data_IF_220630060254
#
_entry.id   IF_220630060254
#
_cell.length_a   1.000
_cell.length_b   1.000
_cell.length_c   1.000
_cell.angle_alpha   90.00
_cell.angle_beta   90.00
_cell.angle_gamma   90.00
#
_symmetry.space_group_name_H-M   'P 1'
#
loop_
_entity.id
_entity.type
_entity.pdbx_description
1 polymer ?
#
# COMPACT_ATOMS: atom_id res chain seq x y z
N UNK A 1 14.90 22.13 36.56
CA UNK A 1 14.92 20.91 37.60
C UNK A 1 13.41 20.69 38.08
N UNK A 2 13.20 19.42 37.63
CA UNK A 2 13.33 18.25 38.17
C UNK A 2 14.05 16.87 37.61
N UNK A 3 14.70 16.06 37.33
CA UNK A 3 14.87 14.99 36.87
C UNK A 3 13.82 13.81 37.67
N UNK A 4 13.37 12.83 37.29
CA UNK A 4 13.34 11.65 37.74
C UNK A 4 13.31 10.80 36.20
N UNK A 5 14.10 10.01 36.63
CA UNK A 5 14.31 8.54 35.75
C UNK A 5 14.27 7.21 36.50
N UNK A 6 12.41 6.27 35.79
CA UNK A 6 12.80 4.96 36.33
C UNK A 6 12.96 4.07 35.15
N UNK A 7 14.00 3.13 35.01
CA UNK A 7 13.94 1.94 33.99
C UNK A 7 13.44 0.74 35.16
N UNK A 8 12.98 -0.16 34.40
CA UNK A 8 13.49 -1.63 34.32
C UNK A 8 12.39 -2.54 34.76
N UNK A 9 12.24 -3.63 33.64
CA UNK A 9 12.21 -5.02 33.28
C UNK A 9 10.65 -5.67 33.81
N UNK A 10 10.21 -6.73 32.97
CA UNK A 10 9.09 -7.40 33.61
C UNK A 10 9.79 -8.64 32.23
N UNK A 11 10.74 -9.59 32.71
CA UNK A 11 11.32 -10.55 31.92
C UNK A 11 9.87 -11.92 32.72
N UNK A 12 9.04 -12.64 32.02
CA UNK A 12 8.62 -13.85 31.95
C UNK A 12 9.11 -14.58 30.89
N UNK A 13 9.64 -15.61 31.63
CA UNK A 13 9.62 -17.33 31.22
C UNK A 13 8.87 -17.80 31.68
N UNK A 14 8.02 -18.39 30.66
CA UNK A 14 7.18 -19.20 31.43
C UNK A 14 7.18 -21.07 30.40
N UNK A 15 7.95 -21.51 30.93
CA UNK A 15 7.75 -23.15 29.95
C UNK A 15 7.10 -23.28 29.17
N UNK A 16 8.18 -24.32 28.08
CA UNK A 16 7.65 -25.24 27.22
C UNK A 16 7.24 -26.16 27.65
N UNK A 17 5.99 -26.58 27.30
CA UNK A 17 5.19 -27.77 27.32
C UNK A 17 4.69 -28.73 26.21
N UNK A 18 5.15 -28.97 25.59
CA UNK A 18 5.09 -29.27 24.33
C UNK A 18 3.39 -29.92 24.20
N UNK A 19 2.56 -30.18 23.60
CA UNK A 19 1.89 -31.15 22.19
C UNK A 19 2.36 -30.87 20.75
N UNK A 20 2.75 -31.24 20.08
CA UNK A 20 3.33 -31.34 18.76
C UNK A 20 1.81 -31.28 17.90
N UNK A 21 1.28 -30.04 17.64
CA UNK A 21 0.07 -30.35 16.57
C UNK A 21 0.68 -30.77 15.03
N UNK A 22 0.23 -32.19 14.81
CA UNK A 22 0.55 -32.35 13.35
C UNK A 22 -0.12 -31.72 12.83
N UNK A 23 0.51 -30.64 11.39
CA UNK A 23 -0.58 -29.72 10.62
C UNK A 23 -1.63 -31.05 10.20
N UNK A 24 -2.52 -31.27 10.02
CA UNK A 24 -3.36 -31.50 9.44
C UNK A 24 -3.60 -31.27 8.15
N UNK A 25 -2.93 -31.49 6.80
CA UNK A 25 -3.35 -31.32 5.85
C UNK A 25 -4.45 -31.14 4.81
N UNK A 26 -5.27 -29.91 4.91
CA UNK A 26 -6.35 -30.48 4.17
C UNK A 26 -6.78 -31.09 3.48
N UNK A 27 -8.18 -32.12 4.20
CA UNK A 27 -8.46 -33.08 2.92
C UNK A 27 -8.87 -32.59 1.80
N UNK A 28 -8.36 -33.00 0.52
CA UNK A 28 -9.11 -32.76 -0.62
C UNK A 28 -10.46 -33.29 -0.46
N UNK A 29 -11.61 -32.74 -0.75
CA UNK A 29 -12.94 -33.40 -0.76
C UNK A 29 -13.76 -32.75 -0.64
N UNK A 30 -13.78 -31.59 -1.76
CA UNK A 30 -15.32 -31.25 -2.08
C UNK A 30 -15.12 -30.78 -3.62
N UNK A 31 -15.29 -31.06 -4.81
CA UNK A 31 -16.16 -30.59 -5.84
C UNK A 31 -17.62 -30.16 -6.18
N UNK A 32 -17.78 -29.05 -5.91
CA UNK A 32 -19.14 -28.50 -6.60
C UNK A 32 -18.84 -27.07 -6.40
N UNK A 33 -18.58 -26.52 -7.70
CA UNK A 33 -19.15 -25.43 -8.21
C UNK A 33 -17.41 -24.68 -7.96
N UNK A 34 -16.97 -24.57 -9.78
CA UNK A 34 -16.08 -23.49 -9.75
C UNK A 34 -17.07 -22.15 -9.90
N UNK A 35 -17.68 -21.45 -8.88
CA UNK A 35 -17.63 -19.94 -8.58
C UNK A 35 -17.43 -19.10 -9.94
N UNK A 36 -18.29 -19.15 -10.82
CA UNK A 36 -18.10 -18.29 -11.94
C UNK A 36 -17.89 -16.84 -11.84
N UNK A 37 -16.22 -17.11 -10.97
CA UNK A 37 -15.80 -15.55 -10.77
C UNK A 37 -16.30 -14.65 -12.30
N UNK A 38 -17.04 -13.50 -11.66
CA UNK A 38 -17.22 -12.63 -13.45
C UNK A 38 -16.04 -12.02 -13.17
N UNK A 39 -14.98 -12.15 -14.30
CA UNK A 39 -13.74 -11.01 -14.41
C UNK A 39 -13.96 -9.79 -13.71
N UNK A 40 -13.76 -9.34 -12.80
CA UNK A 40 -13.83 -7.54 -12.46
C UNK A 40 -12.99 -7.22 -13.88
N UNK A 41 -13.85 -5.90 -14.42
CA UNK A 41 -12.79 -5.02 -15.25
C UNK A 41 -11.72 -4.16 -14.47
N UNK A 42 -10.91 -5.10 -14.89
CA UNK A 42 -9.57 -4.31 -14.57
C UNK A 42 -9.02 -2.91 -14.67
N UNK A 43 -9.09 -2.06 -14.03
CA UNK A 43 -8.53 -0.56 -14.05
C UNK A 43 -7.67 -0.10 -15.12
N UNK A 44 -7.43 0.13 -16.75
CA UNK A 44 -6.32 0.45 -17.33
C UNK A 44 -5.81 1.87 -17.25
N UNK A 45 -4.83 2.13 -16.77
CA UNK A 45 -4.26 3.90 -16.83
C UNK A 45 -3.29 3.60 -17.23
N UNK A 46 -3.00 4.88 -18.17
CA UNK A 46 -1.75 5.20 -19.12
C UNK A 46 -1.66 4.18 -19.78
N UNK A 47 -2.25 3.49 -20.27
CA UNK A 47 -2.54 2.11 -21.37
C UNK A 47 -1.92 0.93 -20.53
N UNK A 48 -1.30 0.86 -18.83
CA UNK A 48 -1.23 -0.32 -18.42
C UNK A 48 -2.22 -0.64 -17.48
N UNK A 49 -2.92 -1.79 -17.77
CA UNK A 49 -3.81 -2.66 -16.35
C UNK A 49 -3.26 -2.65 -15.03
N UNK A 50 -4.10 -2.46 -14.50
CA UNK A 50 -3.35 -2.47 -12.86
C UNK A 50 -3.65 -3.53 -12.14
N UNK A 51 -2.65 -4.35 -12.52
CA UNK A 51 -2.82 -6.00 -11.62
C UNK A 51 -3.58 -7.00 -12.91
N UNK A 52 -2.71 -8.43 -12.87
CA UNK A 52 -3.80 -9.39 -13.60
C UNK A 52 -5.53 -9.60 -12.74
N UNK A 53 -6.51 -9.46 -13.60
CA UNK A 53 -7.58 -10.10 -13.23
C UNK A 53 -7.79 -10.92 -11.85
N UNK A 54 -6.48 -12.14 -12.11
CA UNK A 54 -6.30 -12.63 -11.10
C UNK A 54 -5.76 -12.22 -9.72
N UNK A 55 -5.28 -10.93 -10.05
CA UNK A 55 -4.33 -10.00 -8.42
C UNK A 55 -5.76 -9.77 -7.23
N UNK A 56 -5.29 -10.14 -6.12
CA UNK A 56 -6.59 -9.75 -4.76
C UNK A 56 -7.02 -8.33 -5.12
N UNK A 57 -5.93 -7.02 -5.91
CA UNK A 57 -6.52 -5.90 -6.08
C UNK A 57 -7.98 -5.78 -6.90
N UNK A 58 -8.14 -7.43 -7.88
CA UNK A 58 -9.33 -7.18 -8.91
C UNK A 58 -9.93 -8.59 -7.83
N UNK A 59 -9.71 -9.29 -6.89
CA UNK A 59 -10.36 -9.75 -6.58
C UNK A 59 -12.35 -9.68 -6.54
N UNK A 60 -13.55 -10.11 -7.09
CA UNK A 60 -14.92 -9.96 -6.20
C UNK A 60 -15.05 -10.26 -4.83
N UNK A 61 -15.12 -9.61 -3.75
CA UNK A 61 -15.39 -10.03 -2.25
C UNK A 61 -16.95 -10.50 -2.07
N UNK A 62 -18.23 -9.71 -2.90
CA UNK A 62 -18.93 -9.55 -2.27
C UNK A 62 -19.84 -11.03 -2.12
N UNK A 63 -19.30 -12.25 -2.32
CA UNK A 63 -19.73 -13.18 -1.94
C UNK A 63 -18.77 -13.77 -0.96
N UNK A 64 -18.36 -12.88 0.03
CA UNK A 64 -17.19 -13.49 0.91
C UNK A 64 -17.78 -13.43 2.34
N UNK A 65 -17.11 -15.06 3.24
CA UNK A 65 -17.98 -14.41 4.82
C UNK A 65 -17.31 -13.22 5.42
N UNK A 66 -18.24 -12.49 6.05
CA UNK A 66 -17.66 -11.51 7.04
C UNK A 66 -16.97 -12.42 8.01
N UNK A 67 -16.21 -11.36 8.89
CA UNK A 67 -14.93 -11.75 9.71
C UNK A 67 -15.91 -11.59 10.76
N UNK A 68 -15.87 -12.87 11.84
CA UNK A 68 -16.51 -13.17 13.07
C UNK A 68 -16.40 -12.02 14.02
N UNK A 69 -15.39 -11.15 14.05
CA UNK A 69 -14.90 -10.14 15.08
C UNK A 69 -15.43 -8.97 14.17
N UNK A 70 -16.16 -8.64 12.36
CA UNK A 70 -16.21 -7.52 12.04
C UNK A 70 -17.01 -6.85 13.01
N UNK A 71 -18.20 -6.70 13.54
CA UNK A 71 -18.62 -6.07 14.60
C UNK A 71 -17.39 -5.43 15.82
N UNK A 72 -16.51 -6.21 15.99
CA UNK A 72 -15.78 -5.57 17.12
C UNK A 72 -14.86 -4.37 16.35
N UNK A 73 -14.38 -4.41 15.09
CA UNK A 73 -13.44 -3.37 14.53
C UNK A 73 -14.23 -2.58 13.98
N UNK A 74 -15.89 -2.71 13.62
CA UNK A 74 -16.42 -1.51 12.77
C UNK A 74 -16.56 -0.82 14.79
N UNK A 75 -16.58 -1.21 15.65
CA UNK A 75 -16.90 -0.44 16.97
C UNK A 75 -15.95 0.59 17.21
N UNK A 76 -14.83 -0.07 17.11
CA UNK A 76 -13.30 0.38 17.51
C UNK A 76 -12.87 1.71 16.59
N UNK A 77 -13.69 1.60 15.29
CA UNK A 77 -13.69 2.78 14.58
C UNK A 77 -14.03 4.11 15.24
N UNK A 78 -13.77 5.47 14.56
CA UNK A 78 -13.96 6.66 15.56
C UNK A 78 -15.72 6.77 14.85
N UNK A 79 -16.43 6.32 13.98
CA UNK A 79 -17.63 6.48 13.08
C UNK A 79 -17.62 7.60 11.96
N UNK A 80 -16.70 8.45 11.58
CA UNK A 80 -16.91 9.16 10.78
C UNK A 80 -15.73 9.43 9.84
N UNK A 81 -15.63 9.02 8.74
CA UNK A 81 -14.92 8.59 7.66
C UNK A 81 -14.65 9.96 7.03
N UNK A 82 -13.10 10.15 6.93
CA UNK A 82 -12.78 11.36 6.23
C UNK A 82 -12.39 11.08 4.75
N UNK A 83 -13.11 12.07 3.42
CA UNK A 83 -12.62 11.47 2.26
C UNK A 83 -11.31 12.71 2.05
N UNK A 84 -9.88 11.81 1.62
CA UNK A 84 -8.96 12.47 1.70
C UNK A 84 -8.76 12.36 0.10
N UNK A 85 -9.36 13.33 -0.57
CA UNK A 85 -9.66 14.06 -1.82
C UNK A 85 -8.80 14.75 -1.80
N UNK A 86 -8.31 15.17 -3.50
CA UNK A 86 -7.58 16.24 -3.94
C UNK A 86 -8.54 17.44 -4.61
N UNK A 87 -9.46 17.75 -3.90
CA UNK A 87 -10.36 18.94 -3.75
C UNK A 87 -9.51 20.33 -3.65
N UNK A 88 -8.63 20.26 -3.04
CA UNK A 88 -7.36 21.46 -2.36
C UNK A 88 -6.23 20.78 -2.76
N UNK A 89 -4.97 21.53 -3.57
CA UNK A 89 -3.92 21.09 -3.78
C UNK A 89 -3.25 20.68 -2.87
N UNK A 90 -3.46 20.94 -1.85
CA UNK A 90 -2.78 20.14 -0.50
C UNK A 90 -2.86 19.16 0.29
N UNK A 91 -4.30 18.87 -0.22
CA UNK A 91 -4.99 17.48 -0.26
C UNK A 91 -4.65 16.06 -1.36
N UNK A 92 -5.31 14.52 -0.87
CA UNK A 92 -4.79 13.96 -1.45
C UNK A 92 -3.54 13.80 -1.78
N UNK A 93 -3.86 12.45 -2.15
CA UNK A 93 -2.29 11.95 -2.86
C UNK A 93 -2.32 11.77 -4.31
N UNK A 94 -1.27 12.85 -5.38
CA UNK A 94 -1.21 13.24 -6.23
C UNK A 94 -0.56 11.66 -7.19
N UNK A 95 -0.75 11.30 -8.46
CA UNK A 95 0.19 10.29 -9.14
C UNK A 95 0.77 10.82 -10.27
N UNK A 96 1.50 10.92 -10.53
CA UNK A 96 2.00 11.17 -11.94
C UNK A 96 2.18 9.92 -13.12
N UNK A 97 1.83 10.54 -13.97
CA UNK A 97 2.30 9.23 -15.74
C UNK A 97 3.19 9.84 -16.32
N UNK A 98 3.94 8.42 -16.38
CA UNK A 98 4.91 8.72 -17.09
C UNK A 98 5.15 8.17 -18.59
N UNK A 99 5.85 8.61 -20.01
CA UNK A 99 6.06 7.69 -20.88
C UNK A 99 7.40 6.86 -20.44
N UNK A 100 7.46 5.67 -21.09
CA UNK A 100 8.44 4.50 -20.65
C UNK A 100 9.69 5.02 -21.33
N UNK A 101 10.30 6.30 -21.98
CA UNK A 101 11.53 7.03 -22.01
C UNK A 101 11.95 7.69 -20.59
N UNK A 102 10.74 8.40 -19.57
CA UNK A 102 10.96 8.94 -18.86
C UNK A 102 12.33 8.86 -17.97
N UNK A 103 13.37 9.81 -18.38
CA UNK A 103 14.84 9.75 -17.41
C UNK A 103 14.69 9.22 -15.89
N UNK A 104 15.38 8.26 -15.65
CA UNK A 104 15.61 8.13 -14.05
C UNK A 104 16.89 8.76 -13.17
N UNK A 105 16.37 9.29 -12.55
CA UNK A 105 16.86 9.90 -11.55
C UNK A 105 17.15 9.00 -9.93
N UNK A 106 18.73 9.28 -9.82
CA UNK A 106 19.15 8.79 -8.02
C UNK A 106 18.11 8.73 -6.92
N UNK A 107 17.78 7.66 -5.98
CA UNK A 107 16.69 8.35 -4.90
C UNK A 107 17.83 7.43 -3.71
N UNK A 108 17.97 8.21 -2.44
CA UNK A 108 18.25 7.31 -1.50
C UNK A 108 17.32 7.59 0.10
N UNK A 109 17.23 6.39 0.40
CA UNK A 109 16.55 5.81 1.30
C UNK A 109 16.73 5.97 2.67
N UNK A 110 15.77 6.05 3.61
CA UNK A 110 16.17 5.72 5.07
C UNK A 110 15.93 4.44 5.73
N UNK A 111 14.49 3.73 5.19
CA UNK A 111 14.73 2.61 5.09
C UNK A 111 15.05 1.99 3.44
N UNK A 112 16.41 1.79 3.41
CA UNK A 112 16.91 1.38 2.43
C UNK A 112 16.97 -0.50 2.50
N UNK A 113 16.95 -1.29 3.48
CA UNK A 113 17.06 -2.27 3.54
C UNK A 113 15.65 -2.68 3.08
N UNK A 114 14.66 -1.94 3.52
CA UNK A 114 13.22 -2.63 2.91
C UNK A 114 12.51 -2.03 1.78
N UNK A 115 13.34 -1.07 0.61
CA UNK A 115 13.66 -0.23 -0.32
C UNK A 115 13.97 -1.20 -1.61
N UNK A 116 13.05 -0.86 -2.63
CA UNK A 116 13.84 -1.25 -3.49
C UNK A 116 14.89 -0.31 -4.22
N UNK A 117 16.17 -0.82 -4.77
CA UNK A 117 17.03 0.98 -5.00
C UNK A 117 16.28 1.18 -6.44
N UNK A 118 17.12 2.45 -6.23
CA UNK A 118 16.72 3.12 -7.29
C UNK A 118 17.97 2.85 -8.67
N UNK A 119 17.73 3.89 -9.87
CA UNK A 119 16.96 5.07 -9.70
C UNK A 119 15.54 5.03 -10.19
N UNK A 120 15.04 6.33 -10.22
CA UNK A 120 13.71 6.16 -10.23
C UNK A 120 13.32 6.99 -11.54
N UNK A 121 11.76 6.43 -12.42
CA UNK A 121 11.51 7.63 -13.69
C UNK A 121 10.67 8.73 -13.28
N UNK A 122 11.04 9.17 -12.18
CA UNK A 122 10.70 10.81 -11.59
C UNK A 122 10.83 12.15 -12.48
N UNK A 123 9.55 12.33 -12.98
CA UNK A 123 9.74 13.66 -13.81
C UNK A 123 9.81 14.91 -13.01
N UNK A 124 10.58 15.70 -13.83
CA UNK A 124 11.29 17.08 -12.87
C UNK A 124 10.28 18.37 -12.17
N UNK A 125 8.77 17.35 -12.61
CA UNK A 125 7.73 18.30 -12.31
C UNK A 125 6.68 17.68 -11.61
N UNK A 126 7.04 16.38 -10.74
CA UNK A 126 6.53 15.47 -10.43
C UNK A 126 5.48 16.00 -8.97
N UNK A 127 4.21 15.95 -9.03
CA UNK A 127 3.48 16.35 -7.81
C UNK A 127 3.75 15.86 -6.71
N UNK A 128 3.44 16.08 -5.47
CA UNK A 128 4.13 15.96 -3.98
C UNK A 128 2.66 15.94 -3.25
N UNK A 129 2.04 15.17 -2.67
CA UNK A 129 1.49 14.92 -1.60
C UNK A 129 1.72 16.36 -0.93
N UNK A 130 0.29 17.46 -0.48
CA UNK A 130 0.56 18.73 0.04
C UNK A 130 1.61 18.98 -0.43
N UNK A 131 2.36 19.19 -1.52
CA UNK A 131 3.06 19.95 -2.17
C UNK A 131 4.81 19.89 -2.12
N UNK A 132 5.09 20.75 -2.56
CA UNK A 132 6.86 20.90 -2.80
C UNK A 132 7.06 21.46 -0.76
N UNK A 133 6.53 21.90 -0.55
CA UNK A 133 6.78 22.77 1.04
C UNK A 133 5.87 22.09 2.11
N UNK A 134 5.26 20.86 2.10
CA UNK A 134 4.72 20.09 2.94
C UNK A 134 5.49 19.75 4.06
N UNK A 135 5.05 19.53 4.88
CA UNK A 135 6.04 18.61 6.03
C UNK A 135 4.99 17.80 6.65
N UNK A 136 4.10 16.90 6.12
CA UNK A 136 3.56 15.76 6.15
C UNK A 136 3.86 14.51 5.25
N UNK A 137 3.56 13.55 4.61
CA UNK A 137 4.18 12.85 4.39
C UNK A 137 4.49 12.44 3.06
N UNK A 138 3.91 13.48 2.36
CA UNK A 138 4.90 14.02 1.29
C UNK A 138 5.38 13.00 0.01
N UNK A 139 3.82 11.88 0.05
CA UNK A 139 3.68 10.87 -0.71
C UNK A 139 4.42 10.90 -2.82
N UNK A 140 4.88 9.71 -3.61
CA UNK A 140 5.40 10.74 -4.63
C UNK A 140 4.75 9.05 -5.55
N UNK A 141 4.18 9.26 -6.14
CA UNK A 141 3.33 8.03 -6.81
C UNK A 141 3.73 8.25 -8.27
N UNK A 142 4.79 7.57 -9.28
CA UNK A 142 5.02 7.30 -10.37
C UNK A 142 4.20 6.40 -11.58
N UNK A 143 3.18 6.27 -12.39
CA UNK A 143 3.27 4.83 -12.93
C UNK A 143 3.79 5.16 -14.20
N UNK A 144 4.81 4.41 -14.99
CA UNK A 144 5.24 4.31 -16.25
C UNK A 144 4.81 3.71 -16.83
N UNK A 145 4.21 4.50 -18.19
CA UNK A 145 3.91 3.92 -19.15
C UNK A 145 4.47 2.94 -20.38
N UNK A 146 4.13 1.75 -20.67
CA UNK A 146 4.32 0.88 -21.46
C UNK A 146 5.56 -0.09 -20.77
N UNK A 147 5.84 0.40 -19.81
CA UNK A 147 6.57 -0.75 -19.25
C UNK A 147 5.60 -1.25 -18.09
N UNK A 148 5.00 -0.41 -17.44
CA UNK A 148 3.94 -0.91 -16.78
C UNK A 148 4.61 -1.33 -15.63
N UNK A 149 4.97 -0.37 -14.86
CA UNK A 149 5.02 -0.17 -13.16
C UNK A 149 5.01 0.89 -12.66
N UNK A 150 4.39 0.51 -11.02
CA UNK A 150 4.26 1.80 -10.03
C UNK A 150 6.05 1.64 -9.58
N UNK A 151 6.31 3.26 -9.08
CA UNK A 151 7.45 3.48 -8.56
C UNK A 151 6.23 4.40 -7.32
N UNK A 152 6.52 4.49 -5.86
CA UNK A 152 5.82 5.41 -4.57
C UNK A 152 6.67 5.05 -3.83
N UNK A 153 6.86 6.44 -2.97
CA UNK A 153 7.93 6.91 -2.29
C UNK A 153 7.18 7.37 -1.46
N UNK A 154 7.70 7.14 -0.06
CA UNK A 154 6.97 8.27 1.45
C UNK A 154 8.28 9.15 1.98
N UNK A 155 7.66 10.08 2.36
CA UNK A 155 8.83 11.21 3.14
C UNK A 155 9.88 11.67 1.74
N UNK A 156 9.57 11.94 0.56
CA UNK A 156 10.28 12.55 -0.16
C UNK A 156 10.21 13.74 -0.97
N UNK A 157 11.70 13.65 -0.71
CA UNK A 157 12.00 15.33 -1.01
C UNK A 157 13.23 15.41 -2.22
N UNK A 158 13.05 16.19 -3.42
CA UNK A 158 14.08 16.46 -4.57
C UNK A 158 15.01 16.96 -3.91
N UNK A 159 16.45 16.88 -4.77
CA UNK A 159 17.34 17.62 -4.30
C UNK A 159 17.79 18.52 -5.78
N UNK A 160 18.51 19.70 -5.44
CA UNK A 160 18.82 20.21 -6.48
C UNK A 160 17.80 20.31 -8.28
N UNK A 161 16.59 20.67 -7.61
CA UNK A 161 15.71 20.63 -8.47
C UNK A 161 15.03 19.46 -8.97
N UNK A 162 15.29 18.30 -8.24
CA UNK A 162 15.03 16.51 -8.72
C UNK A 162 15.55 16.20 -9.35
N UNK A 163 16.88 16.44 -9.67
CA UNK A 163 18.27 15.73 -10.30
C UNK A 163 18.34 14.42 -9.34
N UNK A 164 17.94 14.52 -8.10
CA UNK A 164 18.27 13.48 -7.88
C UNK A 164 17.06 13.40 -6.21
N UNK A 165 16.75 12.34 -5.14
CA UNK A 165 15.87 12.21 -4.51
C UNK A 165 16.36 12.06 -3.17
N UNK A 166 15.83 12.15 -2.11
CA UNK A 166 16.01 11.28 -0.44
C UNK A 166 14.47 11.07 -0.33
N UNK A 167 14.31 9.64 0.18
CA UNK A 167 12.53 9.30 0.39
C UNK A 167 13.36 8.42 1.77
N UNK A 168 11.68 8.40 2.91
CA UNK A 168 11.79 7.55 3.58
C UNK A 168 12.18 6.09 3.25
N UNK A 169 10.70 5.45 2.42
CA UNK A 169 10.90 4.02 1.39
C UNK A 169 10.51 4.22 0.22
N UNK A 170 10.81 3.24 -0.13
CA UNK A 170 10.83 2.91 -2.01
C UNK A 170 10.28 2.10 -2.48
N UNK A 171 9.03 1.31 -3.24
CA UNK A 171 8.65 0.34 -3.91
C UNK A 171 8.32 0.41 -5.21
N UNK A 172 8.56 -0.50 -5.73
CA UNK A 172 8.19 -0.61 -7.06
C UNK A 172 7.37 -2.17 -7.39
N UNK A 173 6.33 -1.64 -8.18
CA UNK A 173 5.88 -2.54 -8.40
C UNK A 173 5.17 -3.14 -9.67
N UNK A 174 5.56 -3.62 -10.21
CA UNK A 174 5.15 -4.37 -11.80
C UNK A 174 3.52 -4.81 -11.61
N UNK A 175 3.06 -4.41 -12.91
CA UNK A 175 1.55 -4.57 -12.79
C UNK A 175 1.20 -5.70 -13.59
N UNK A 176 2.08 -6.19 -14.34
CA UNK A 176 1.82 -7.23 -15.06
C UNK A 176 1.69 -8.53 -14.20
N UNK A 177 1.75 -8.67 -12.68
CA UNK A 177 2.25 -10.29 -12.28
C UNK A 177 0.91 -9.61 -10.66
N UNK A 178 1.36 -10.85 -10.13
CA UNK A 178 0.55 -11.10 -8.59
C UNK A 178 1.72 -11.19 -7.60
N UNK A 179 2.95 -10.66 -8.23
CA UNK A 179 4.07 -11.25 -7.10
C UNK A 179 3.88 -10.27 -6.06
N UNK A 180 4.01 -10.77 -4.63
CA UNK A 180 4.04 -9.42 -3.65
C UNK A 180 5.70 -9.23 -3.49
N UNK A 181 5.89 -7.90 -2.29
CA UNK A 181 7.03 -7.94 -1.26
C UNK A 181 7.09 -8.38 -1.14
N UNK A 182 8.78 -8.71 -0.48
CA UNK A 182 8.79 -9.56 0.44
C UNK A 182 8.46 -9.77 2.15
N UNK A 183 7.65 -10.53 2.95
CA UNK A 183 7.45 -10.30 4.14
C UNK A 183 8.05 -9.76 4.88
N UNK A 184 7.84 -8.81 5.79
CA UNK A 184 7.93 -7.67 6.73
C UNK A 184 9.27 -6.49 6.04
N UNK A 185 8.49 -6.21 4.59
CA UNK A 185 9.01 -5.13 3.77
C UNK A 185 7.88 -3.83 3.32
N UNK A 186 8.32 -2.82 4.05
CA UNK A 186 7.64 -1.68 4.53
C UNK A 186 7.38 -1.27 2.67
N UNK A 187 6.68 -0.51 3.09
CA UNK A 187 6.16 0.26 0.96
C UNK A 187 5.64 2.21 1.43
N UNK A 188 5.53 2.54 0.47
CA UNK A 188 5.03 4.16 0.93
C UNK A 188 3.58 4.11 1.54
N UNK A 189 2.63 2.80 1.50
CA UNK A 189 1.62 2.20 2.48
C UNK A 189 1.84 2.35 3.73
N UNK A 190 3.15 2.17 4.02
CA UNK A 190 3.47 1.03 5.00
C UNK A 190 3.21 -0.12 5.53
N UNK A 191 2.10 -0.94 5.02
CA UNK A 191 1.10 -2.02 4.88
C UNK A 191 2.64 -3.35 3.77
N UNK A 192 3.14 -2.96 3.18
CA UNK A 192 3.80 -3.62 1.77
C UNK A 192 2.97 -3.50 0.67
N UNK A 193 1.99 -2.85 0.90
CA UNK A 193 1.44 -2.34 -0.38
C UNK A 193 1.28 -1.19 -1.51
N UNK A 194 1.07 -1.44 -2.80
CA UNK A 194 0.83 -0.09 -3.03
C UNK A 194 -0.39 0.93 -3.10
N UNK A 195 0.01 2.09 -3.04
CA UNK A 195 -1.04 3.10 -2.87
C UNK A 195 -1.71 3.27 -4.24
N UNK A 196 -1.42 3.27 -5.11
CA UNK A 196 -2.18 3.72 -6.10
C UNK A 196 -3.45 3.20 -6.60
N UNK A 197 -3.46 1.81 -6.64
CA UNK A 197 -4.74 0.97 -6.93
C UNK A 197 -5.91 1.24 -5.98
N UNK A 198 -5.30 1.85 -4.63
CA UNK A 198 -6.74 2.23 -3.54
C UNK A 198 -7.02 3.63 -3.60
N UNK A 199 -6.45 3.97 -4.77
CA UNK A 199 -6.80 5.96 -4.93
C UNK A 199 -8.32 5.71 -5.14
N UNK A 200 -9.27 6.65 -5.14
CA UNK A 200 -10.40 7.26 -5.85
C UNK A 200 -10.03 7.99 -6.79
N UNK A 201 -10.59 8.06 -8.38
CA UNK A 201 -10.04 9.20 -9.10
C UNK A 201 -10.99 9.87 -9.80
N UNK A 202 -10.91 11.21 -9.91
CA UNK A 202 -11.76 11.90 -10.67
C UNK A 202 -12.65 11.31 -11.87
N UNK A 203 -12.10 10.74 -13.01
CA UNK A 203 -12.57 10.28 -13.81
C UNK A 203 -13.72 9.11 -13.59
N UNK A 204 -13.46 8.15 -12.19
CA UNK A 204 -14.40 7.23 -11.88
C UNK A 204 -15.20 8.03 -11.22
N UNK A 205 -15.29 9.08 -10.31
CA UNK A 205 -16.38 9.52 -9.82
C UNK A 205 -17.12 10.21 -10.74
N UNK A 206 -16.64 11.08 -11.90
CA UNK A 206 -17.40 11.77 -12.84
C UNK A 206 -17.97 10.63 -13.69
N UNK A 207 -17.72 9.40 -13.54
CA UNK A 207 -18.50 8.42 -14.45
C UNK A 207 -19.53 7.81 -13.64
N UNK A 208 -19.52 7.97 -12.19
CA UNK A 208 -20.73 7.27 -11.23
C UNK A 208 -20.38 5.87 -10.73
N UNK A 209 -19.65 5.92 -10.96
CA UNK A 209 -18.93 4.05 -10.37
C UNK A 209 -17.37 3.64 -10.20
N UNK A 210 -16.96 3.51 -9.00
CA UNK A 210 -15.83 3.52 -8.54
C UNK A 210 -15.84 1.64 -8.44
N UNK A 211 -14.87 0.62 -9.29
CA UNK A 211 -14.97 -0.77 -9.25
C UNK A 211 -14.02 -1.37 -8.89
N UNK A 212 -13.15 -0.84 -8.12
CA UNK A 212 -12.04 -1.28 -7.22
C UNK A 212 -11.75 -1.12 -6.21
N UNK A 213 -10.90 -1.79 -5.11
CA UNK A 213 -10.93 -1.95 -3.76
C UNK A 213 -10.66 -0.62 -3.12
N UNK A 214 -10.92 0.13 -2.54
CA UNK A 214 -10.45 1.60 -1.73
C UNK A 214 -9.62 1.24 -0.30
N UNK A 215 -8.37 1.91 -0.51
CA UNK A 215 -7.24 1.83 0.31
C UNK A 215 -8.11 3.19 1.55
N UNK A 216 -8.49 2.90 2.76
CA UNK A 216 -8.08 4.09 3.85
C UNK A 216 -7.46 3.56 5.28
N UNK A 217 -7.16 4.56 5.96
CA UNK A 217 -6.22 4.65 6.92
C UNK A 217 -6.80 4.68 8.31
N UNK A 218 -6.80 4.16 9.43
CA UNK A 218 -7.19 4.31 10.50
C UNK A 218 -6.78 4.78 11.99
N UNK A 219 -7.02 5.47 13.19
CA UNK A 219 -6.13 5.62 13.91
C UNK A 219 -5.32 4.52 14.76
N UNK A 220 -5.58 3.41 14.96
CA UNK A 220 -4.97 1.97 15.66
C UNK A 220 -5.33 1.29 15.13
N UNK A 221 -4.05 0.57 14.46
CA UNK A 221 -4.28 -1.03 14.13
C UNK A 221 -3.65 -1.86 14.69
N UNK A 222 -3.79 -3.49 14.82
CA UNK A 222 -2.78 -4.36 15.40
C UNK A 222 -1.20 -4.36 14.58
N UNK A 223 -0.66 -4.42 15.54
CA UNK A 223 1.24 -5.09 14.46
C UNK A 223 1.13 -6.81 14.55
N UNK A 224 0.34 -6.42 13.54
CA UNK A 224 0.00 -7.76 12.67
C UNK A 224 -0.34 -7.35 11.28
N UNK A 225 -0.33 -8.35 10.20
CA UNK A 225 -0.58 -7.87 8.68
C UNK A 225 -1.57 -9.44 8.39
N UNK A 226 -2.37 -9.20 7.73
CA UNK A 226 -2.76 -10.27 7.08
C UNK A 226 -2.57 -10.40 5.20
N UNK A 227 -2.72 -11.35 4.69
CA UNK A 227 -2.66 -11.36 2.87
C UNK A 227 -3.82 -10.70 2.73
N UNK A 228 -3.26 -9.90 1.87
CA UNK A 228 -1.95 -9.66 0.67
C UNK A 228 -0.68 -8.57 1.27
N UNK A 229 -1.37 -8.15 2.48
CA UNK A 229 -0.09 -7.34 3.16
C UNK A 229 1.14 -7.48 3.67
N UNK A 230 1.65 -7.26 3.69
CA UNK A 230 3.80 -7.59 3.84
C UNK A 230 3.95 -6.71 5.12
N UNK A 231 4.03 -6.18 5.73
CA UNK A 231 4.44 -4.88 7.12
C UNK A 231 3.06 -4.32 7.19
N UNK A 232 3.11 -4.09 8.63
CA UNK A 232 2.20 -3.39 9.31
C UNK A 232 2.86 -2.23 10.13
N UNK A 233 1.77 -0.74 10.61
CA UNK A 233 2.31 0.06 11.00
C UNK A 233 1.59 0.25 12.87
N UNK A 234 1.34 -0.83 13.08
CA UNK A 234 0.12 -0.93 14.17
C UNK A 234 0.99 -1.09 15.47
N UNK A 235 0.42 -0.73 16.78
CA UNK A 235 0.91 -0.54 18.10
C UNK A 235 0.23 -1.70 18.91
#
# INVERSE_FOLDING_TARGET
MHRYLIVVLSAWMLAACGTAITPVAPQAGVTNGLAYVKPAKVPVVGGCQIFPASNWWNTDISGYPLDPRSADYIAALPGNLHPDFGQNPDYGIPFNIVPSTQKKVPVTFRYGSQSNKGPYPIPPNAQIEGGRHSTGDRHVLVLQQGVCKLYEMWDAYPIDGGKAWRAGSGAVFPLDTNKLRPNGWTSADAAGLPIYPGLIRYDEVAAGVIAHAIRFTVPRTRSAHIYPARHDAGD
#
